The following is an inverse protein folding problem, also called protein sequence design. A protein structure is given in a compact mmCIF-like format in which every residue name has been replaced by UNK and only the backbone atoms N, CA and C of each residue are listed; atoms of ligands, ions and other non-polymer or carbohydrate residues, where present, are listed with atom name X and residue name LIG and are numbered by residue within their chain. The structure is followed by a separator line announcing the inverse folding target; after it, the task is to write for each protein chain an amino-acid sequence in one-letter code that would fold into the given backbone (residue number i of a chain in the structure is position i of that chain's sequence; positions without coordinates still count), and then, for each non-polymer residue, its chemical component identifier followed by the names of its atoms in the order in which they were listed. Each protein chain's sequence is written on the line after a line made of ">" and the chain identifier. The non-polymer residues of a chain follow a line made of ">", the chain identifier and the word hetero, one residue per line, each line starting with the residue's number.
data_IF_471235217982
#
_entry.id   IF_471235217982
#
_cell.length_a   1.000
_cell.length_b   1.000
_cell.length_c   1.000
_cell.angle_alpha   90.00
_cell.angle_beta   90.00
_cell.angle_gamma   90.00
#
_symmetry.space_group_name_H-M   'P 1'
#
loop_
_entity.id
_entity.type
_entity.pdbx_description
1 polymer ?
#
# COMPACT_ATOMS: atom_id res chain seq x y z
N UNK A 1 22.35 -9.19 55.15
CA UNK A 1 21.52 -7.93 54.51
C UNK A 1 21.00 -8.13 52.95
N UNK A 2 19.62 -8.50 53.10
CA UNK A 2 19.06 -7.42 52.54
C UNK A 2 18.89 -6.36 51.21
N UNK A 3 18.31 -7.03 50.26
CA UNK A 3 16.76 -7.26 50.21
C UNK A 3 16.09 -8.01 48.91
N UNK A 4 15.32 -9.10 48.98
CA UNK A 4 14.44 -9.57 48.21
C UNK A 4 13.03 -8.76 47.90
N UNK A 5 13.15 -8.04 46.98
CA UNK A 5 11.60 -7.31 46.13
C UNK A 5 10.84 -8.63 45.92
N UNK A 6 9.90 -8.61 46.00
CA UNK A 6 8.60 -9.55 45.59
C UNK A 6 8.05 -8.72 45.58
N UNK A 7 7.73 -8.62 43.69
CA UNK A 7 6.46 -7.73 43.54
C UNK A 7 5.33 -8.90 43.17
N UNK A 8 4.31 -8.64 44.05
CA UNK A 8 2.79 -9.31 44.12
C UNK A 8 2.04 -8.38 42.68
N UNK A 9 2.15 -8.93 41.82
CA UNK A 9 1.07 -8.83 40.53
C UNK A 9 -0.10 -9.00 40.76
N UNK A 10 -1.02 -8.33 41.54
CA UNK A 10 -2.82 -8.26 42.03
C UNK A 10 -3.10 -8.09 40.65
N UNK A 11 -4.11 -9.42 39.35
CA UNK A 11 -4.69 -9.31 38.78
C UNK A 11 -5.96 -8.31 39.30
N UNK A 12 -5.97 -7.34 38.81
CA UNK A 12 -7.34 -6.73 39.00
C UNK A 12 -8.82 -6.88 37.63
N UNK A 13 -8.97 -7.89 37.65
CA UNK A 13 -9.92 -8.06 36.82
C UNK A 13 -10.79 -7.12 36.59
N UNK A 14 -10.79 -6.37 35.68
CA UNK A 14 -11.76 -5.67 35.15
C UNK A 14 -12.45 -6.10 33.85
N UNK A 15 -13.72 -5.76 34.22
CA UNK A 15 -14.73 -6.26 33.04
C UNK A 15 -14.45 -5.79 32.02
N UNK A 16 -15.06 -6.59 30.86
CA UNK A 16 -15.10 -5.59 29.27
C UNK A 16 -16.28 -5.10 29.20
N UNK A 17 -16.76 -4.30 29.53
CA UNK A 17 -17.98 -3.58 29.69
C UNK A 17 -17.93 -3.28 27.84
N UNK A 18 -19.14 -3.64 27.12
CA UNK A 18 -19.45 -3.82 25.42
C UNK A 18 -19.30 -2.03 25.73
N UNK A 19 -18.76 -1.69 25.00
CA UNK A 19 -19.16 0.43 24.66
C UNK A 19 -19.86 -0.38 23.05
N UNK A 20 -21.13 -0.29 23.23
CA UNK A 20 -22.26 -0.01 22.44
C UNK A 20 -21.98 1.05 21.30
N UNK A 21 -20.84 1.21 20.55
CA UNK A 21 -20.79 2.63 19.47
C UNK A 21 -21.69 2.33 18.81
N UNK A 22 -22.73 3.41 18.90
CA UNK A 22 -23.90 3.57 17.74
C UNK A 22 -23.55 3.86 16.68
N UNK A 23 -23.62 2.91 15.68
CA UNK A 23 -23.18 2.53 14.04
C UNK A 23 -24.28 3.60 13.68
N UNK A 24 -23.80 4.42 13.91
CA UNK A 24 -24.82 5.29 12.10
C UNK A 24 -24.30 4.96 10.97
N UNK A 25 -25.26 4.52 10.65
CA UNK A 25 -25.87 3.75 9.01
C UNK A 25 -25.56 4.88 8.01
N UNK A 26 -24.35 5.34 7.41
CA UNK A 26 -24.22 6.11 6.29
C UNK A 26 -23.91 4.90 5.30
N UNK A 27 -25.37 4.90 4.77
CA UNK A 27 -25.96 4.73 3.64
C UNK A 27 -24.72 4.62 2.47
N UNK A 28 -24.72 3.62 1.86
CA UNK A 28 -23.84 2.79 1.28
C UNK A 28 -24.53 3.73 -0.09
N UNK A 29 -24.28 4.26 -0.83
CA UNK A 29 -24.92 4.28 -2.33
C UNK A 29 -24.52 3.27 -3.35
N UNK A 30 -25.35 2.38 -3.71
CA UNK A 30 -24.89 1.87 -4.50
C UNK A 30 -24.85 2.72 -5.50
N UNK A 31 -23.88 2.65 -6.59
CA UNK A 31 -23.97 3.23 -7.95
C UNK A 31 -23.82 1.52 -8.78
N UNK A 32 -25.29 1.69 -9.34
CA UNK A 32 -25.65 0.90 -10.60
C UNK A 32 -25.27 1.22 -12.08
N UNK A 33 -24.28 0.77 -12.12
CA UNK A 33 -24.01 1.09 -13.82
C UNK A 33 -25.16 0.66 -14.84
N UNK A 34 -26.03 2.15 -14.56
CA UNK A 34 -26.62 2.45 -16.02
C UNK A 34 -26.50 3.03 -17.06
N UNK A 35 -26.16 2.56 -17.75
CA UNK A 35 -25.24 3.54 -19.25
C UNK A 35 -26.99 4.24 -19.85
N UNK A 36 -26.78 5.42 -19.77
CA UNK A 36 -27.28 6.40 -20.30
C UNK A 36 -26.16 7.49 -20.67
N UNK A 37 -26.39 7.62 -21.91
CA UNK A 37 -25.30 8.07 -23.03
C UNK A 37 -26.64 10.27 -22.64
N UNK A 38 -25.89 10.48 -21.82
CA UNK A 38 -25.92 11.99 -21.41
C UNK A 38 -24.59 12.65 -20.78
N UNK A 39 -24.52 13.47 -22.20
CA UNK A 39 -23.24 14.33 -22.19
C UNK A 39 -23.26 15.59 -21.17
N UNK A 40 -22.50 15.20 -20.04
CA UNK A 40 -22.39 16.29 -18.72
C UNK A 40 -21.66 17.03 -19.41
N UNK A 41 -22.26 18.50 -20.55
CA UNK A 41 -22.09 19.06 -20.04
C UNK A 41 -22.13 19.93 -19.06
N UNK A 42 -21.36 20.24 -17.86
CA UNK A 42 -21.74 20.74 -16.58
C UNK A 42 -20.27 21.28 -15.99
N UNK A 43 -19.95 22.52 -16.91
CA UNK A 43 -20.18 23.93 -16.34
C UNK A 43 -21.54 24.13 -17.10
N UNK A 44 -22.03 24.82 -15.91
CA UNK A 44 -23.31 25.65 -16.38
C UNK A 44 -22.54 27.01 -17.38
N UNK A 45 -23.24 27.45 -18.28
CA UNK A 45 -22.55 28.58 -18.69
C UNK A 45 -22.53 29.72 -17.93
N UNK A 46 -21.17 30.56 -17.52
CA UNK A 46 -20.84 31.49 -17.14
C UNK A 46 -21.85 32.37 -17.84
N UNK A 47 -23.25 33.11 -18.20
CA UNK A 47 -23.15 33.90 -18.53
C UNK A 47 -22.93 35.34 -18.42
N UNK A 48 -21.87 35.85 -18.69
CA UNK A 48 -21.56 37.28 -19.33
C UNK A 48 -21.00 38.32 -17.94
N UNK A 49 -19.86 38.28 -17.84
CA UNK A 49 -19.47 39.09 -16.88
C UNK A 49 -19.85 40.45 -17.62
N UNK A 50 -21.23 41.46 -15.75
CA UNK A 50 -21.04 42.37 -16.37
C UNK A 50 -20.25 43.40 -16.07
N UNK A 51 -20.38 44.34 -17.59
CA UNK A 51 -19.25 45.74 -18.26
C UNK A 51 -18.75 46.04 -16.30
N UNK A 52 -17.97 45.79 -15.69
CA UNK A 52 -17.56 46.92 -14.26
C UNK A 52 -17.14 45.54 -13.56
N UNK A 53 -16.60 44.33 -13.39
CA UNK A 53 -15.91 43.64 -12.81
C UNK A 53 -14.78 44.53 -12.37
N UNK A 54 -14.17 45.27 -11.58
CA UNK A 54 -13.33 45.56 -11.63
C UNK A 54 -12.04 44.37 -12.04
N UNK A 55 -10.49 44.81 -12.51
CA UNK A 55 -9.83 44.02 -13.10
C UNK A 55 -9.00 43.36 -11.92
N UNK A 56 -9.09 42.14 -11.97
CA UNK A 56 -8.98 41.24 -10.62
C UNK A 56 -7.53 40.90 -10.84
N UNK A 57 -6.65 42.07 -10.57
CA UNK A 57 -4.79 42.07 -10.73
C UNK A 57 -4.64 41.05 -9.44
N UNK A 58 -4.57 39.92 -9.61
CA UNK A 58 -3.66 38.97 -8.89
C UNK A 58 -2.11 39.32 -8.82
N UNK A 59 -2.27 39.53 -6.81
CA UNK A 59 -0.82 40.22 -6.89
C UNK A 59 -0.29 39.40 -6.79
N UNK A 60 1.16 39.89 -7.23
CA UNK A 60 2.16 39.47 -7.43
C UNK A 60 2.74 38.18 -6.28
N UNK A 61 3.09 37.40 -7.11
CA UNK A 61 3.56 36.28 -6.34
C UNK A 61 4.54 36.31 -5.34
N UNK A 62 4.23 36.09 -4.26
CA UNK A 62 5.52 35.96 -3.09
C UNK A 62 6.15 35.15 -3.36
N UNK A 63 7.89 35.44 -2.85
CA UNK A 63 8.59 34.79 -2.48
C UNK A 63 8.83 33.66 -2.45
N UNK A 64 7.83 33.47 -0.97
CA UNK A 64 7.98 31.96 -0.15
C UNK A 64 6.82 31.30 -1.22
N UNK A 65 5.72 31.29 -2.09
CA UNK A 65 5.17 30.96 -2.89
C UNK A 65 5.90 30.30 -4.27
N UNK A 66 6.87 31.00 -4.50
CA UNK A 66 7.76 30.66 -5.51
C UNK A 66 8.92 29.52 -4.88
N UNK A 67 8.99 29.63 -3.94
CA UNK A 67 9.63 28.35 -3.69
C UNK A 67 9.00 27.18 -2.80
N UNK A 68 7.70 27.13 -2.59
CA UNK A 68 6.97 26.29 -2.74
C UNK A 68 6.66 25.89 -3.71
N UNK A 69 6.56 26.63 -4.86
CA UNK A 69 6.33 25.48 -6.16
C UNK A 69 7.40 24.91 -6.53
N UNK A 70 8.38 25.68 -6.44
CA UNK A 70 10.15 25.00 -7.29
C UNK A 70 10.07 23.61 -6.13
N UNK A 71 9.68 23.62 -4.69
CA UNK A 71 10.16 22.58 -4.27
C UNK A 71 9.45 21.36 -4.53
N UNK A 72 7.84 21.39 -4.86
CA UNK A 72 6.71 20.64 -4.94
C UNK A 72 7.00 20.01 -6.42
N UNK A 73 7.86 20.98 -7.29
CA UNK A 73 8.17 20.32 -8.62
C UNK A 73 9.45 19.37 -9.01
N UNK A 74 10.57 19.81 -7.61
CA UNK A 74 11.69 18.82 -7.16
C UNK A 74 10.86 17.84 -7.08
N UNK A 75 10.11 17.32 -6.26
CA UNK A 75 9.86 16.65 -5.21
C UNK A 75 8.97 15.58 -6.09
N UNK A 76 8.20 15.99 -6.94
CA UNK A 76 7.18 15.80 -8.41
C UNK A 76 8.16 14.58 -8.79
N UNK A 77 8.98 15.25 -9.27
CA UNK A 77 10.20 14.71 -10.42
C UNK A 77 10.46 13.61 -9.92
N UNK A 78 11.42 13.59 -8.61
CA UNK A 78 11.63 12.75 -7.90
C UNK A 78 11.22 11.71 -7.36
N UNK A 79 9.79 11.97 -7.10
CA UNK A 79 8.73 10.58 -6.92
C UNK A 79 8.64 10.10 -7.67
N UNK A 80 7.98 10.51 -9.40
CA UNK A 80 7.95 9.90 -10.31
C UNK A 80 9.35 8.89 -11.02
N UNK A 81 10.27 9.56 -10.41
CA UNK A 81 11.87 8.40 -11.11
C UNK A 81 11.57 7.32 -9.77
N UNK A 82 11.24 7.71 -8.87
CA UNK A 82 11.30 6.50 -7.68
C UNK A 82 10.18 5.25 -7.69
N UNK A 83 8.75 5.77 -8.16
CA UNK A 83 7.34 5.12 -8.58
C UNK A 83 8.47 4.62 -10.02
N UNK A 84 8.89 4.44 -10.63
CA UNK A 84 9.40 3.71 -11.97
C UNK A 84 10.64 2.53 -11.31
N UNK A 85 10.96 2.92 -10.29
CA UNK A 85 12.19 1.76 -9.49
C UNK A 85 11.12 1.02 -8.25
N UNK A 86 10.03 1.56 -9.02
CA UNK A 86 9.00 0.31 -7.64
C UNK A 86 8.86 1.21 -6.37
N UNK A 87 9.39 1.80 -6.43
CA UNK A 87 9.00 2.58 -4.80
C UNK A 87 7.72 2.86 -4.43
N UNK A 88 7.05 3.29 -3.58
CA UNK A 88 5.43 3.48 -3.06
C UNK A 88 5.36 4.59 -2.61
N UNK A 89 4.63 6.02 -2.62
CA UNK A 89 4.31 6.53 -2.27
C UNK A 89 3.29 6.25 -0.44
N UNK A 90 3.31 7.18 -0.08
CA UNK A 90 2.45 6.58 1.69
C UNK A 90 2.17 8.18 1.42
N UNK A 91 0.66 7.78 2.33
CA UNK A 91 -0.34 8.73 2.55
C UNK A 91 0.34 9.75 3.78
N UNK A 92 1.18 9.45 4.06
CA UNK A 92 2.16 10.40 5.33
C UNK A 92 2.97 11.42 4.95
N UNK A 93 3.15 12.55 5.36
CA UNK A 93 3.66 13.71 5.28
C UNK A 93 5.16 13.94 6.13
N UNK A 94 5.91 14.50 5.22
CA UNK A 94 7.37 14.75 5.82
C UNK A 94 7.16 16.10 7.32
N UNK A 95 7.16 15.34 8.34
CA UNK A 95 7.16 16.29 9.81
C UNK A 95 8.37 17.21 9.39
N UNK A 96 9.14 17.34 8.51
CA UNK A 96 10.59 18.85 8.60
C UNK A 96 9.44 20.11 8.38
N UNK A 97 9.47 21.07 8.50
CA UNK A 97 8.94 22.58 8.31
C UNK A 97 9.33 23.09 6.95
N UNK A 98 10.93 22.99 7.03
CA UNK A 98 11.16 23.24 5.44
C UNK A 98 11.04 22.21 4.43
N UNK A 99 10.14 21.20 4.67
CA UNK A 99 9.44 20.35 3.63
C UNK A 99 7.88 20.90 3.73
N UNK A 100 7.40 21.36 2.31
CA UNK A 100 5.86 21.31 2.24
C UNK A 100 4.99 20.68 2.03
N UNK A 101 4.41 19.88 2.57
CA UNK A 101 3.37 18.81 2.41
C UNK A 101 4.20 17.59 1.27
N UNK A 102 5.11 17.47 1.49
CA UNK A 102 6.49 16.24 0.75
C UNK A 102 5.78 15.10 1.33
N UNK A 103 4.54 14.08 0.64
CA UNK A 103 4.69 12.74 1.33
C UNK A 103 6.15 12.00 0.95
N UNK A 104 5.87 11.19 2.30
CA UNK A 104 7.22 10.27 2.39
C UNK A 104 7.12 9.17 1.22
N UNK A 105 8.04 8.33 0.83
CA UNK A 105 7.99 6.96 0.21
C UNK A 105 8.81 5.97 0.76
N UNK A 106 8.28 5.01 0.51
CA UNK A 106 8.96 3.57 1.09
C UNK A 106 9.90 2.99 -0.04
N UNK A 107 10.71 2.25 0.09
CA UNK A 107 11.51 1.60 -0.73
C UNK A 107 10.77 0.55 -1.26
N UNK A 108 11.30 -0.17 -2.46
CA UNK A 108 10.58 -1.16 -3.51
C UNK A 108 10.64 -2.79 -2.07
N UNK A 109 9.84 -3.40 -2.02
CA UNK A 109 9.70 -5.19 -1.63
C UNK A 109 10.37 -5.95 -2.39
N UNK A 110 11.38 -6.34 -1.59
CA UNK A 110 12.33 -6.94 -1.87
C UNK A 110 12.36 -9.05 -2.73
N UNK A 111 10.97 -9.08 -2.50
CA UNK A 111 9.81 -10.28 -2.66
C UNK A 111 8.28 -10.20 -2.66
N UNK A 112 7.35 -10.14 -3.65
CA UNK A 112 6.26 -10.11 -3.97
C UNK A 112 5.87 -11.15 -2.31
N UNK A 113 4.86 -10.32 -1.59
CA UNK A 113 4.52 -10.95 -0.06
C UNK A 113 5.61 -10.67 0.64
N UNK A 114 6.58 -10.16 0.87
CA UNK A 114 7.70 -9.63 1.33
C UNK A 114 6.95 -8.40 2.70
N UNK A 115 6.98 -8.72 3.79
CA UNK A 115 6.67 -7.10 4.86
C UNK A 115 7.57 -6.20 4.18
N UNK A 116 6.82 -5.21 3.75
CA UNK A 116 7.08 -3.37 3.45
C UNK A 116 8.27 -3.16 4.50
N UNK A 117 9.37 -2.81 3.96
CA UNK A 117 10.09 -1.93 5.06
C UNK A 117 9.94 -1.06 5.62
N UNK A 118 9.94 -0.77 7.19
CA UNK A 118 8.93 0.37 7.62
C UNK A 118 9.71 1.94 8.02
N UNK A 119 10.90 1.62 7.03
CA UNK A 119 11.33 2.83 7.13
C UNK A 119 10.64 3.56 5.68
N UNK A 120 10.19 4.98 6.06
CA UNK A 120 9.98 5.78 5.11
C UNK A 120 10.75 6.79 4.59
N UNK A 121 10.95 7.31 3.69
CA UNK A 121 11.99 8.42 3.79
C UNK A 121 11.45 9.75 2.76
N UNK A 122 11.78 11.18 3.26
CA UNK A 122 11.52 12.16 2.58
C UNK A 122 12.06 12.50 1.03
N UNK A 123 11.84 12.52 -0.06
CA UNK A 123 12.65 13.12 -0.93
C UNK A 123 13.55 14.31 -1.11
N UNK A 124 13.22 15.09 -0.58
CA UNK A 124 13.64 16.28 -0.68
C UNK A 124 14.64 16.48 0.53
N UNK A 125 14.15 15.90 1.54
CA UNK A 125 15.68 16.29 2.95
C UNK A 125 16.18 15.12 2.64
N UNK A 126 15.86 13.81 2.53
CA UNK A 126 16.67 12.62 2.60
C UNK A 126 16.35 11.80 3.59
N UNK A 127 15.63 12.47 5.23
CA UNK A 127 15.67 11.84 6.57
C UNK A 127 14.58 10.96 6.47
N UNK A 128 15.12 9.97 6.72
CA UNK A 128 15.04 8.52 7.19
C UNK A 128 13.46 8.19 8.21
N UNK A 129 12.36 8.38 8.17
CA UNK A 129 11.48 8.39 9.44
C UNK A 129 10.92 6.95 9.36
N UNK A 130 10.65 6.22 10.91
CA UNK A 130 10.19 5.08 10.86
C UNK A 130 9.32 5.68 12.35
N UNK A 131 7.99 4.49 11.79
CA UNK A 131 7.14 4.64 12.88
C UNK A 131 7.16 3.97 14.17
N UNK A 132 7.60 4.49 15.77
CA UNK A 132 7.49 3.91 16.97
C UNK A 132 5.87 3.28 17.25
N UNK A 133 6.14 2.90 18.20
CA UNK A 133 5.48 1.66 18.72
C UNK A 133 3.79 2.67 19.15
N UNK A 134 3.81 4.37 19.22
CA UNK A 134 2.76 4.90 19.09
C UNK A 134 2.15 5.09 17.47
N UNK A 135 2.64 4.69 16.52
CA UNK A 135 2.42 5.30 15.30
C UNK A 135 3.01 6.49 15.24
N UNK A 136 3.73 7.08 15.69
CA UNK A 136 4.08 8.31 15.40
C UNK A 136 5.41 8.32 14.71
N UNK A 137 5.41 9.25 13.90
CA UNK A 137 7.16 9.14 12.99
C UNK A 137 8.39 9.63 13.58
N UNK A 138 9.24 9.07 13.82
CA UNK A 138 10.50 9.29 14.75
C UNK A 138 11.58 9.85 13.41
N UNK A 139 12.12 10.88 13.76
CA UNK A 139 13.07 10.82 12.90
C UNK A 139 14.51 9.74 12.89
N UNK A 140 14.92 8.58 12.20
CA UNK A 140 16.03 8.23 12.73
C UNK A 140 17.12 9.14 11.89
N UNK A 141 18.42 9.81 12.56
CA UNK A 141 19.19 9.97 12.16
C UNK A 141 19.30 8.62 11.51
N UNK A 142 20.18 8.93 9.79
CA UNK A 142 21.05 8.08 9.56
C UNK A 142 21.99 8.17 10.30
N UNK A 143 22.75 7.16 11.39
CA UNK A 143 24.32 7.19 11.50
C UNK A 143 24.58 6.72 9.89
N UNK A 144 25.71 7.66 10.40
CA UNK A 144 26.08 8.08 8.44
C UNK A 144 26.81 6.32 8.53
N UNK A 145 26.70 5.51 7.81
CA UNK A 145 26.80 4.22 7.18
C UNK A 145 28.27 4.40 6.81
N UNK A 146 28.99 4.32 8.38
CA UNK A 146 30.62 4.34 7.82
C UNK A 146 31.13 4.00 6.33
N UNK A 147 31.15 5.03 5.58
CA UNK A 147 31.38 4.90 4.19
C UNK A 147 33.26 3.73 4.86
N UNK A 148 33.22 2.77 4.29
CA UNK A 148 34.21 2.03 4.47
C UNK A 148 34.94 2.68 3.64
N UNK A 149 36.25 2.85 5.06
CA UNK A 149 37.35 3.14 4.52
C UNK A 149 38.22 2.58 3.23
N UNK A 150 37.92 3.31 1.80
CA UNK A 150 38.35 2.82 0.83
C UNK A 150 39.94 3.39 1.69
N UNK A 151 41.13 2.58 1.54
CA UNK A 151 42.73 2.83 1.59
C UNK A 151 42.76 4.24 0.46
N UNK A 152 42.75 5.20 1.11
CA UNK A 152 43.40 6.43 -0.02
C UNK A 152 44.61 6.02 -0.15
N UNK A 153 44.55 5.44 -1.76
CA UNK A 153 46.13 5.70 -2.40
C UNK A 153 46.22 6.73 -2.28
N UNK A 154 47.64 7.05 -1.67
CA UNK A 154 48.31 8.57 -1.85
C UNK A 154 48.27 8.91 -3.46
N UNK A 155 48.15 9.71 -3.90
CA UNK A 155 48.65 10.48 -5.28
C UNK A 155 50.17 11.25 -4.82
N UNK A 156 50.84 10.84 -5.47
CA UNK A 156 52.36 11.27 -5.72
C UNK A 156 52.20 13.04 -5.90
N UNK A 157 52.92 13.57 -5.80
CA UNK A 157 53.12 14.68 -6.38
C UNK A 157 54.17 14.80 -7.06
N UNK A 158 53.99 15.06 -8.51
CA UNK A 158 54.93 15.31 -9.37
C UNK A 158 54.25 16.48 -10.66
N UNK A 159 54.53 17.82 -10.12
CA UNK A 159 55.39 18.92 -10.86
C UNK A 159 55.39 18.31 -12.71
N UNK A 160 54.59 19.30 -13.33
CA UNK A 160 54.56 19.93 -14.63
C UNK A 160 53.26 20.55 -15.40
N UNK A 161 53.02 21.64 -14.83
CA UNK A 161 53.30 22.96 -15.87
C UNK A 161 53.23 22.59 -17.57
N UNK A 162 52.36 22.93 -17.43
CA UNK A 162 51.67 24.07 -18.85
C UNK A 162 50.13 24.40 -19.28
N UNK A 163 49.98 25.71 -18.97
CA UNK A 163 48.81 26.33 -19.80
C UNK A 163 49.08 26.85 -20.72
N UNK A 164 48.35 27.35 -21.46
CA UNK A 164 46.84 27.32 -21.97
C UNK A 164 46.49 26.59 -23.47
N UNK A 165 45.31 26.34 -23.90
CA UNK A 165 44.77 27.27 -25.27
C UNK A 165 42.99 26.47 -25.16
N UNK A 166 42.57 27.80 -25.63
CA UNK A 166 41.11 27.80 -26.24
C UNK A 166 40.88 27.56 -27.52
N UNK A 167 39.99 26.91 -27.85
CA UNK A 167 39.27 27.02 -29.03
C UNK A 167 37.91 26.32 -28.92
N UNK A 168 36.83 26.85 -29.86
CA UNK A 168 35.41 26.83 -29.88
C UNK A 168 34.65 26.12 -30.60
N UNK A 169 33.59 25.62 -30.48
CA UNK A 169 32.49 25.26 -31.22
C UNK A 169 32.46 23.84 -31.96
N UNK A 170 31.58 22.84 -31.31
CA UNK A 170 30.83 22.24 -32.76
C UNK A 170 29.40 21.64 -32.30
N UNK A 171 28.70 21.85 -31.98
CA UNK A 171 27.07 21.76 -32.29
C UNK A 171 26.81 20.15 -32.59
N UNK A 172 26.94 19.03 -32.25
CA UNK A 172 26.05 17.69 -32.61
C UNK A 172 24.91 16.95 -31.96
N UNK A 173 23.60 17.85 -32.65
CA UNK A 173 22.30 17.21 -32.58
C UNK A 173 21.96 15.55 -32.79
N UNK A 174 21.84 14.72 -31.78
CA UNK A 174 21.83 13.33 -31.66
C UNK A 174 19.80 13.09 -32.44
N UNK A 175 20.39 13.01 -34.03
CA UNK A 175 19.15 12.62 -34.85
C UNK A 175 18.22 11.55 -34.14
N UNK A 176 16.66 11.79 -33.87
CA UNK A 176 15.66 10.81 -33.48
C UNK A 176 15.53 9.68 -34.58
N UNK A 177 15.77 8.43 -34.40
CA UNK A 177 15.81 7.07 -34.62
C UNK A 177 14.93 6.71 -33.98
N UNK A 178 13.47 6.48 -35.02
CA UNK A 178 12.30 5.47 -34.68
C UNK A 178 12.50 4.18 -35.09
N UNK A 179 12.12 3.25 -34.24
CA UNK A 179 12.05 1.92 -35.04
C UNK A 179 10.36 1.59 -34.34
N UNK A 180 10.05 1.41 -35.76
CA UNK A 180 8.64 0.69 -35.83
C UNK A 180 8.62 -0.82 -35.98
N UNK A 181 7.97 -1.44 -34.49
CA UNK A 181 7.63 -2.75 -34.70
C UNK A 181 5.88 -3.31 -34.67
N UNK A 182 5.94 -3.61 -35.93
CA UNK A 182 4.50 -4.23 -36.38
C UNK A 182 4.85 -6.13 -36.42
N UNK A 183 4.47 -6.38 -34.77
CA UNK A 183 4.02 -7.66 -34.95
C UNK A 183 2.79 -8.55 -33.85
N UNK A 184 1.77 -9.33 -34.68
CA UNK A 184 0.74 -9.72 -34.54
C UNK A 184 0.90 -10.85 -33.91
N UNK A 185 0.92 -11.42 -33.13
CA UNK A 185 1.14 -12.32 -32.59
C UNK A 185 -0.40 -13.71 -33.08
N UNK A 186 -0.79 -14.32 -34.63
CA UNK A 186 -1.23 -15.41 -34.88
C UNK A 186 -0.92 -16.74 -33.52
N UNK A 187 -2.23 -17.38 -33.25
CA UNK A 187 -2.55 -18.31 -32.31
C UNK A 187 -3.19 -19.60 -33.18
N UNK A 188 -2.29 -20.38 -34.10
CA UNK A 188 -2.82 -21.07 -34.72
C UNK A 188 -2.47 -22.92 -33.50
N UNK A 189 -3.35 -23.41 -33.69
CA UNK A 189 -3.37 -24.90 -32.87
C UNK A 189 -3.01 -26.05 -32.77
N UNK A 190 -3.18 -26.88 -31.76
CA UNK A 190 -2.89 -27.94 -31.86
C UNK A 190 -1.62 -29.28 -32.18
N UNK A 191 -1.65 -29.73 -31.11
CA UNK A 191 -2.57 -31.37 -31.03
C UNK A 191 -2.37 -31.79 -29.82
N UNK A 192 -3.49 -32.65 -29.54
CA UNK A 192 -3.93 -34.16 -29.03
C UNK A 192 -3.06 -35.05 -27.55
N UNK A 193 -3.34 -35.82 -27.06
CA UNK A 193 -3.07 -36.63 -26.38
C UNK A 193 -2.33 -36.94 -25.20
N UNK A 194 -2.53 -37.17 -23.96
CA UNK A 194 -2.78 -38.39 -23.55
C UNK A 194 -3.66 -38.38 -22.29
N UNK A 195 -4.82 -39.76 -22.62
CA UNK A 195 -5.34 -40.12 -21.97
C UNK A 195 -5.49 -40.80 -20.21
N UNK A 196 -6.40 -40.51 -19.21
CA UNK A 196 -6.52 -41.01 -18.01
C UNK A 196 -7.57 -40.78 -17.72
N UNK A 197 -9.41 -41.75 -17.47
CA UNK A 197 -10.30 -41.32 -17.05
C UNK A 197 -10.42 -41.79 -15.37
N UNK A 198 -10.73 -40.09 -14.76
CA UNK A 198 -11.36 -40.08 -13.49
C UNK A 198 -12.83 -40.01 -13.65
N UNK A 199 -13.46 -41.12 -13.87
CA UNK A 199 -15.21 -41.21 -13.63
C UNK A 199 -15.58 -39.99 -13.19
N UNK A 200 -16.35 -39.17 -13.74
CA UNK A 200 -17.70 -38.46 -13.34
C UNK A 200 -18.71 -39.41 -12.48
N UNK A 201 -18.88 -39.41 -11.48
CA UNK A 201 -19.93 -39.13 -10.54
C UNK A 201 -20.77 -38.52 -10.55
N UNK A 202 -21.85 -38.24 -11.99
CA UNK A 202 -22.83 -37.19 -12.00
C UNK A 202 -23.90 -37.73 -11.29
N UNK A 203 -23.42 -37.44 -9.60
CA UNK A 203 -24.76 -37.93 -9.10
C UNK A 203 -25.87 -36.56 -9.20
N UNK A 204 -26.82 -37.19 -9.30
CA UNK A 204 -28.06 -36.37 -9.30
C UNK A 204 -29.18 -36.66 -8.09
N UNK A 205 -28.57 -35.85 -7.52
CA UNK A 205 -29.19 -35.58 -5.79
C UNK A 205 -30.35 -35.03 -5.68
N UNK A 206 -31.42 -35.84 -5.78
CA UNK A 206 -32.63 -34.85 -4.96
C UNK A 206 -32.37 -34.00 -3.85
N UNK A 207 -32.80 -32.88 -4.31
CA UNK A 207 -32.91 -31.62 -3.26
C UNK A 207 -33.44 -31.30 -2.23
N UNK A 208 -33.91 -31.98 -1.38
CA UNK A 208 -35.09 -32.35 -0.15
C UNK A 208 -34.27 -32.38 1.10
N UNK A 209 -32.72 -33.51 0.70
CA UNK A 209 -32.43 -33.74 2.41
C UNK A 209 -30.92 -33.01 2.68
N UNK A 210 -30.38 -32.84 1.66
CA UNK A 210 -28.97 -32.80 1.63
C UNK A 210 -29.00 -31.64 2.60
N UNK A 211 -29.51 -30.58 3.26
CA UNK A 211 -29.24 -29.40 4.49
C UNK A 211 -28.77 -29.52 5.49
N UNK A 212 -28.99 -31.10 5.83
CA UNK A 212 -28.84 -31.68 7.45
C UNK A 212 -26.90 -31.98 7.49
N UNK A 213 -26.81 -32.65 6.35
CA UNK A 213 -25.14 -33.14 5.95
C UNK A 213 -24.35 -31.76 6.20
N UNK A 214 -24.76 -30.54 5.54
CA UNK A 214 -23.82 -29.55 5.05
C UNK A 214 -24.21 -28.68 6.54
N UNK A 215 -24.93 -28.83 7.44
CA UNK A 215 -25.04 -28.06 8.98
C UNK A 215 -23.58 -28.45 10.11
N UNK A 216 -24.26 -29.98 9.84
CA UNK A 216 -23.01 -30.71 10.39
C UNK A 216 -21.81 -30.68 10.07
N UNK A 217 -21.49 -30.83 8.73
CA UNK A 217 -19.98 -30.44 8.09
C UNK A 217 -19.46 -29.22 8.82
N UNK A 218 -20.33 -27.95 8.46
CA UNK A 218 -19.80 -26.47 8.80
C UNK A 218 -19.84 -26.37 10.36
N UNK A 219 -20.32 -27.27 10.91
CA UNK A 219 -20.52 -27.30 12.48
C UNK A 219 -18.90 -27.91 13.20
N UNK A 220 -18.83 -29.19 12.31
CA UNK A 220 -17.57 -29.73 12.63
C UNK A 220 -16.43 -28.62 12.12
N UNK A 221 -16.36 -27.90 10.95
CA UNK A 221 -15.57 -27.33 10.62
C UNK A 221 -15.54 -26.21 11.93
N UNK A 222 -16.41 -25.32 12.65
CA UNK A 222 -15.65 -24.75 13.59
C UNK A 222 -15.10 -25.16 14.63
N UNK A 223 -15.38 -26.22 15.01
CA UNK A 223 -15.03 -27.08 16.39
C UNK A 223 -13.58 -26.92 15.57
N UNK A 224 -13.26 -27.44 14.92
CA UNK A 224 -11.68 -27.56 14.43
C UNK A 224 -11.45 -26.35 14.35
N UNK A 225 -11.41 -25.39 13.87
CA UNK A 225 -11.23 -24.03 13.66
C UNK A 225 -10.71 -23.66 15.33
N UNK A 226 -12.13 -23.57 16.23
CA UNK A 226 -11.80 -23.53 17.65
C UNK A 226 -10.54 -24.51 18.55
N UNK A 227 -10.18 -25.65 18.00
CA UNK A 227 -9.14 -26.36 18.01
C UNK A 227 -8.07 -26.00 18.27
N UNK A 228 -7.91 -25.28 16.96
CA UNK A 228 -6.65 -25.27 16.56
C UNK A 228 -6.37 -23.68 16.83
N UNK A 229 -7.44 -22.97 17.51
CA UNK A 229 -7.17 -21.88 17.98
C UNK A 229 -6.25 -21.79 19.37
N UNK A 230 -6.91 -22.93 20.26
CA UNK A 230 -6.46 -23.46 21.57
C UNK A 230 -5.21 -23.47 21.08
N UNK A 231 -4.72 -24.66 20.01
CA UNK A 231 -3.44 -25.11 19.81
C UNK A 231 -2.18 -24.10 19.92
N UNK A 232 -2.64 -23.12 19.01
CA UNK A 232 -2.16 -21.98 18.41
C UNK A 232 -1.64 -21.10 19.73
N UNK A 233 -2.78 -21.00 21.05
CA UNK A 233 -2.60 -20.01 22.40
C UNK A 233 -1.64 -20.90 23.15
N UNK A 234 -1.55 -22.13 22.79
CA UNK A 234 -0.69 -22.79 23.56
C UNK A 234 0.89 -22.75 23.40
N UNK A 235 0.95 -22.16 21.57
CA UNK A 235 2.81 -22.69 21.43
C UNK A 235 3.09 -21.06 21.86
N UNK A 236 4.47 -21.38 22.17
CA UNK A 236 5.54 -20.55 22.25
C UNK A 236 5.33 -19.22 21.22
N UNK A 237 5.66 -19.78 20.12
CA UNK A 237 5.37 -18.98 18.92
C UNK A 237 4.25 -18.36 18.38
N UNK A 238 3.95 -17.54 19.02
CA UNK A 238 2.61 -16.98 18.88
C UNK A 238 2.22 -16.49 17.32
N UNK A 239 2.20 -16.93 15.97
CA UNK A 239 2.00 -16.47 14.53
C UNK A 239 0.86 -15.43 14.61
N UNK A 240 1.62 -14.27 14.79
CA UNK A 240 0.29 -13.33 14.84
C UNK A 240 -0.55 -13.37 13.17
N UNK A 241 -0.31 -13.85 12.17
CA UNK A 241 -0.47 -14.14 10.77
C UNK A 241 -1.18 -15.19 10.84
N UNK A 242 -1.19 -16.55 11.54
CA UNK A 242 -1.71 -17.42 11.47
C UNK A 242 -3.32 -17.41 12.18
N UNK A 243 -2.89 -16.33 13.42
CA UNK A 243 -4.41 -16.02 14.22
C UNK A 243 -5.43 -15.25 13.45
N UNK A 244 -5.21 -14.02 12.87
CA UNK A 244 -5.95 -13.37 11.91
C UNK A 244 -6.32 -13.99 10.58
N UNK A 245 -5.42 -15.17 10.61
CA UNK A 245 -6.54 -15.96 8.93
C UNK A 245 -7.19 -16.76 10.10
N UNK A 246 -7.29 -17.42 11.39
CA UNK A 246 -7.63 -18.45 11.65
C UNK A 246 -8.91 -17.46 12.29
N UNK A 247 -9.19 -16.25 12.80
CA UNK A 247 -10.04 -15.40 12.51
C UNK A 247 -11.04 -15.28 11.66
N UNK A 248 -10.35 -15.13 10.42
CA UNK A 248 -11.28 -14.71 8.79
C UNK A 248 -11.96 -15.76 8.46
N UNK A 249 -11.38 -16.73 8.59
CA UNK A 249 -12.28 -18.01 8.50
C UNK A 249 -13.22 -18.24 9.32
N UNK A 250 -12.83 -18.25 10.77
CA UNK A 250 -14.04 -18.48 11.25
C UNK A 250 -15.44 -17.79 11.24
N UNK A 251 -15.12 -16.11 11.01
CA UNK A 251 -16.27 -15.34 11.20
C UNK A 251 -16.86 -15.42 9.32
N UNK A 252 -16.22 -15.96 8.29
CA UNK A 252 -17.07 -16.58 6.78
C UNK A 252 -17.30 -17.89 7.30
N UNK A 253 -17.16 -18.98 8.13
CA UNK A 253 -17.96 -19.82 8.60
C UNK A 253 -19.03 -19.52 9.27
N UNK A 254 -19.17 -18.57 9.86
CA UNK A 254 -20.86 -18.02 11.14
C UNK A 254 -21.16 -17.46 10.26
N UNK A 255 -20.68 -16.61 8.90
CA UNK A 255 -21.69 -15.89 7.74
C UNK A 255 -22.18 -17.10 6.92
N UNK A 256 -21.56 -17.92 6.67
CA UNK A 256 -22.26 -19.57 5.41
C UNK A 256 -23.50 -19.72 6.62
N UNK A 257 -23.27 -20.46 8.03
CA UNK A 257 -24.59 -20.78 9.02
C UNK A 257 -25.27 -20.23 8.86
N UNK A 258 -25.32 -18.69 9.00
CA UNK A 258 -26.44 -17.96 9.44
C UNK A 258 -27.69 -17.58 7.87
N UNK A 259 -26.58 -17.46 6.45
CA UNK A 259 -27.47 -17.66 5.24
C UNK A 259 -28.05 -19.07 5.49
N UNK A 260 -27.47 -19.91 5.51
CA UNK A 260 -28.20 -21.62 5.67
C UNK A 260 -29.56 -21.91 6.59
N UNK A 261 -29.18 -21.14 7.74
CA UNK A 261 -30.06 -20.62 8.60
C UNK A 261 -31.55 -19.76 7.85
N UNK A 262 -31.21 -19.09 7.80
CA UNK A 262 -32.30 -18.35 6.77
C UNK A 262 -32.60 -18.22 6.09
N UNK A 263 -32.07 -19.01 4.75
CA UNK A 263 -32.82 -20.12 3.25
C UNK A 263 -33.46 -21.14 4.29
N UNK A 264 -33.18 -21.35 5.49
CA UNK A 264 -34.54 -22.43 6.37
C UNK A 264 -35.74 -22.24 6.52
N UNK A 265 -35.62 -20.76 6.98
CA UNK A 265 -37.00 -19.98 7.81
C UNK A 265 -37.97 -19.22 6.72
N UNK A 266 -36.94 -19.52 5.65
CA UNK A 266 -37.80 -18.24 4.61
C UNK A 266 -38.75 -19.32 3.55
N UNK A 267 -39.03 -20.59 4.00
CA UNK A 267 -39.39 -20.95 3.02
C UNK A 267 -41.00 -22.44 3.80
#
# INVERSE_FOLDING_TARGET
>A
MTKLCAYSITCIRRSPQPCIAKLEIMSSSSSTAGGNIYSRDSTPATEISAPGSDDFVLPPPSEETLRRRAQSDRASAEIGSRMLKGWAMLAEECPNDECWAIPLVRHPRARPGAEPDPRKECVICGTVYVNDENGQLVARRATPSRTAAVPQSQPNPSRGTITPTPQPVTQNVPKVSRPGVTATPTVAGSPAADRTPVAQNLLKISTASSFGTAEDALSGALEALSQRLVQVSLGTDINMKQIKETTETMETVMKALNIARNLREGN
#
